data_IF_617959813699
#
_entry.id   IF_617959813699
#
_cell.length_a   1.000
_cell.length_b   1.000
_cell.length_c   1.000
_cell.angle_alpha   90.00
_cell.angle_beta   90.00
_cell.angle_gamma   90.00
#
_symmetry.space_group_name_H-M   'P 1'
#
loop_
_entity.id
_entity.type
_entity.pdbx_description
1 polymer ?
#
# COMPACT_ATOMS: atom_id res chain seq x y z
N UNK A 1 20.75 12.86 2.21
CA UNK A 1 20.39 11.62 1.72
C UNK A 1 20.59 10.65 2.65
N UNK A 2 21.69 10.42 3.63
CA UNK A 2 21.63 9.18 4.63
C UNK A 2 19.90 9.59 5.38
N UNK A 3 19.53 10.63 5.54
CA UNK A 3 18.47 10.89 6.77
C UNK A 3 17.44 10.27 5.73
N UNK A 4 17.37 10.45 4.59
CA UNK A 4 16.00 10.06 4.18
C UNK A 4 15.99 8.90 3.93
N UNK A 5 16.89 7.47 3.72
CA UNK A 5 17.27 6.53 4.07
C UNK A 5 16.85 6.26 5.26
N UNK A 6 17.33 6.93 6.74
CA UNK A 6 16.88 6.70 7.90
C UNK A 6 15.11 6.83 8.54
N UNK A 7 14.62 7.85 7.44
CA UNK A 7 12.92 7.96 7.37
C UNK A 7 12.51 6.84 6.95
N UNK A 8 12.42 6.14 5.90
CA UNK A 8 12.26 5.31 4.91
C UNK A 8 12.38 4.12 6.20
N UNK A 9 13.43 3.78 6.39
CA UNK A 9 13.17 2.56 7.86
C UNK A 9 12.73 2.30 8.47
N UNK A 10 12.60 4.48 9.55
CA UNK A 10 11.91 4.06 10.43
C UNK A 10 10.25 3.79 9.94
N UNK A 11 9.45 4.16 8.90
CA UNK A 11 8.39 4.22 8.49
C UNK A 11 8.09 2.48 7.78
N UNK A 12 9.13 1.76 7.42
CA UNK A 12 9.28 0.62 7.24
C UNK A 12 9.15 -0.14 8.55
N UNK A 13 9.46 0.16 9.47
CA UNK A 13 9.69 -0.64 11.04
C UNK A 13 8.09 -0.11 11.61
N UNK A 14 7.67 0.77 11.30
CA UNK A 14 6.10 0.92 11.46
C UNK A 14 5.18 0.50 11.35
N UNK A 15 5.41 0.35 9.81
CA UNK A 15 4.37 -0.44 9.01
C UNK A 15 4.46 -1.39 9.05
N UNK A 16 5.58 -2.83 9.32
CA UNK A 16 5.70 -3.87 9.80
C UNK A 16 5.45 -4.29 11.10
N UNK A 17 5.81 -3.65 12.02
CA UNK A 17 5.91 -3.80 13.24
C UNK A 17 6.62 -4.86 13.52
N UNK A 18 8.17 -3.94 13.39
CA UNK A 18 9.70 -4.94 13.85
C UNK A 18 10.14 -5.37 12.23
N UNK A 19 10.24 -4.46 11.42
CA UNK A 19 10.31 -5.46 10.10
C UNK A 19 11.16 -6.43 9.74
N UNK A 20 11.59 -7.49 8.95
CA UNK A 20 12.32 -7.95 8.77
C UNK A 20 12.45 -8.04 7.08
N UNK A 21 13.83 -8.96 6.74
CA UNK A 21 14.06 -9.18 5.39
C UNK A 21 13.03 -9.63 4.26
N UNK A 22 12.86 -10.55 5.19
CA UNK A 22 11.08 -11.02 4.47
C UNK A 22 10.19 -10.43 3.95
N UNK A 23 9.60 -9.53 5.18
CA UNK A 23 8.57 -8.78 5.09
C UNK A 23 8.85 -8.21 3.51
N UNK A 24 10.05 -7.41 3.63
CA UNK A 24 10.18 -6.48 1.97
C UNK A 24 10.07 -7.54 1.13
N UNK A 25 10.55 -8.57 0.76
CA UNK A 25 10.49 -9.24 -0.30
C UNK A 25 9.44 -9.85 -0.28
N UNK A 26 8.89 -10.21 0.79
CA UNK A 26 6.92 -10.78 0.36
C UNK A 26 6.08 -9.96 -0.07
N UNK A 27 6.44 -8.86 0.86
CA UNK A 27 4.89 -7.53 0.39
C UNK A 27 5.91 -6.60 -0.26
N UNK A 28 6.14 -6.12 -1.67
CA UNK A 28 7.24 -5.73 -2.31
C UNK A 28 5.97 -4.61 -2.95
N UNK A 29 5.10 -4.73 -3.15
CA UNK A 29 4.32 -4.16 -3.56
C UNK A 29 3.66 -2.61 -2.23
N UNK A 30 3.35 -3.07 -1.07
CA UNK A 30 3.43 -1.91 0.22
C UNK A 30 4.56 -1.60 0.18
N UNK A 31 5.95 -1.82 0.07
CA UNK A 31 7.05 -1.42 0.12
C UNK A 31 6.91 -0.30 -0.85
N UNK A 32 6.63 -0.26 -2.00
CA UNK A 32 6.79 0.28 -3.45
C UNK A 32 5.51 1.66 -2.57
N UNK A 33 4.55 1.12 -2.47
CA UNK A 33 3.51 2.09 -2.10
C UNK A 33 4.27 3.22 -0.93
N UNK A 34 4.72 2.66 0.44
CA UNK A 34 5.53 3.41 1.36
C UNK A 34 6.71 4.29 0.55
N UNK A 35 7.13 4.08 -0.38
CA UNK A 35 8.36 4.78 -0.67
C UNK A 35 7.75 5.68 -1.80
N UNK A 36 6.61 5.96 -2.46
CA UNK A 36 5.84 6.78 -3.50
C UNK A 36 5.30 7.89 -2.69
N UNK A 37 5.01 7.83 -1.30
CA UNK A 37 4.28 8.71 -0.52
C UNK A 37 5.83 9.56 0.03
N UNK A 38 7.27 9.01 0.49
CA UNK A 38 8.07 9.80 0.69
C UNK A 38 8.89 10.41 -0.28
N UNK A 39 8.62 9.57 -1.47
CA UNK A 39 9.93 10.40 -2.63
C UNK A 39 8.40 10.13 -3.81
N UNK A 40 8.84 11.21 -4.95
CA UNK A 40 8.01 10.77 -6.29
C UNK A 40 8.86 11.62 -7.71
N UNK A 41 9.21 11.34 -8.33
CA UNK A 41 9.92 12.08 -9.19
C UNK A 41 11.08 12.35 -9.22
N UNK A 42 11.72 11.73 -7.91
CA UNK A 42 12.91 12.57 -7.41
C UNK A 42 13.06 13.57 -6.41
N UNK A 43 11.50 13.79 -5.81
CA UNK A 43 11.31 14.66 -5.26
C UNK A 43 10.93 14.64 -4.00
N UNK A 44 11.40 15.24 -2.35
CA UNK A 44 10.88 14.31 -1.50
C UNK A 44 9.03 15.08 -1.10
N UNK A 45 8.17 14.28 -0.95
CA UNK A 45 6.40 14.64 -0.42
C UNK A 45 6.64 14.69 0.77
N UNK A 46 6.95 13.31 1.47
CA UNK A 46 6.15 13.43 2.79
C UNK A 46 7.66 12.85 3.31
N UNK A 47 8.07 13.49 5.17
CA UNK A 47 8.70 12.79 5.64
C UNK A 47 8.73 12.82 6.93
N UNK A 48 7.18 12.97 7.60
CA UNK A 48 6.27 12.93 8.94
C UNK A 48 6.41 11.15 8.47
N UNK A 49 6.95 10.60 9.60
CA UNK A 49 5.99 9.13 9.91
C UNK A 49 5.13 8.82 10.25
N UNK A 50 4.26 9.30 11.15
CA UNK A 50 3.00 9.45 11.52
C UNK A 50 1.94 9.81 9.88
N UNK A 51 2.39 10.66 8.86
CA UNK A 51 1.39 11.11 8.01
C UNK A 51 1.43 9.70 7.09
N UNK A 52 2.74 9.44 6.58
CA UNK A 52 2.92 8.06 5.79
C UNK A 52 2.24 7.14 5.74
N UNK A 53 2.77 6.75 7.42
CA UNK A 53 1.96 5.30 8.18
C UNK A 53 0.39 5.30 7.72
N UNK A 54 -0.29 7.05 7.95
CA UNK A 54 -1.62 6.66 7.81
C UNK A 54 -2.52 7.06 6.55
N UNK A 55 -1.37 7.33 5.66
CA UNK A 55 -1.48 7.65 4.17
C UNK A 55 -1.65 6.07 3.68
N UNK A 56 -0.68 5.20 4.04
CA UNK A 56 -0.20 4.33 3.25
C UNK A 56 -1.36 3.51 4.15
N UNK A 57 -2.14 3.26 5.09
CA UNK A 57 -3.15 2.46 5.94
C UNK A 57 -4.28 2.89 5.25
N UNK A 58 -4.70 4.14 4.85
CA UNK A 58 -5.70 4.35 3.88
C UNK A 58 -5.58 4.03 2.56
N UNK A 59 -4.85 4.02 2.05
CA UNK A 59 -4.37 3.42 0.78
C UNK A 59 -4.81 2.17 0.89
N UNK A 60 -4.61 1.45 1.62
CA UNK A 60 -4.68 -0.28 2.12
C UNK A 60 -6.45 -0.68 2.58
N UNK A 61 -7.13 0.06 3.31
CA UNK A 61 -8.66 0.42 3.19
C UNK A 61 -9.40 0.22 2.09
N UNK A 62 -8.45 1.03 1.04
CA UNK A 62 -9.47 1.49 -0.18
C UNK A 62 -9.46 0.23 -1.11
N UNK A 63 -8.10 -0.20 -0.92
CA UNK A 63 -7.27 -1.45 -1.99
C UNK A 63 -8.66 -2.74 -1.49
N UNK A 64 -9.03 -2.76 -0.57
CA UNK A 64 -9.67 -4.09 0.12
C UNK A 64 -11.02 -3.52 0.02
N UNK A 65 -11.56 -1.99 0.45
CA UNK A 65 -12.99 -1.97 -0.28
C UNK A 65 -13.00 -1.98 -1.73
N UNK A 66 -12.01 -2.36 -2.59
CA UNK A 66 -12.11 -1.66 -4.03
C UNK A 66 -12.05 -3.71 -4.62
N UNK A 67 -11.30 -4.33 -3.92
CA UNK A 67 -11.36 -5.79 -4.42
C UNK A 67 -12.42 -7.07 -3.57
N UNK A 68 -13.53 -5.91 -3.01
CA UNK A 68 -15.05 -6.04 -2.43
C UNK A 68 -15.89 -6.06 -3.64
N UNK A 69 -15.27 -5.38 -4.71
CA UNK A 69 -16.51 -4.94 -5.76
C UNK A 69 -15.91 -5.73 -6.86
N UNK A 70 -15.58 -6.94 -7.17
CA UNK A 70 -16.60 -7.55 -8.45
C UNK A 70 -17.91 -7.59 -8.81
N UNK A 71 -18.40 -6.81 -9.05
CA UNK A 71 -19.67 -6.31 -9.91
C UNK A 71 -19.90 -7.52 -11.09
N UNK A 72 -20.09 -8.73 -10.78
CA UNK A 72 -21.28 -9.70 -11.34
C UNK A 72 -22.33 -8.92 -11.84
N UNK A 73 -22.82 -8.84 -12.48
CA UNK A 73 -24.27 -8.27 -12.79
C UNK A 73 -25.04 -9.27 -12.40
N UNK A 74 -25.75 -8.93 -11.97
CA UNK A 74 -26.72 -9.62 -11.05
C UNK A 74 -28.37 -9.45 -11.98
N UNK A 75 -28.13 -10.00 -13.25
CA UNK A 75 -28.87 -9.95 -14.37
C UNK A 75 -28.56 -10.99 -15.91
N UNK A 76 -28.61 -12.19 -15.51
CA UNK A 76 -29.09 -13.04 -16.68
C UNK A 76 -29.80 -14.27 -16.33
N UNK A 77 -31.44 -13.71 -16.07
CA UNK A 77 -32.05 -14.78 -15.50
C UNK A 77 -32.23 -14.95 -17.27
N UNK A 78 -31.89 -16.30 -18.10
CA UNK A 78 -32.58 -16.95 -18.50
C UNK A 78 -31.94 -17.70 -19.85
N UNK A 79 -31.00 -18.13 -19.68
CA UNK A 79 -30.61 -18.90 -20.96
C UNK A 79 -29.64 -20.15 -19.89
N UNK A 80 -30.48 -21.48 -19.79
CA UNK A 80 -29.66 -22.82 -19.80
C UNK A 80 -31.45 -23.63 -19.43
N UNK A 81 -32.16 -23.89 -20.46
CA UNK A 81 -32.67 -24.94 -20.64
C UNK A 81 -32.93 -25.62 -22.58
N UNK A 82 -32.21 -25.68 -23.30
CA UNK A 82 -32.16 -27.07 -24.33
C UNK A 82 -30.66 -27.61 -24.11
#
# INVERSE_FOLDING_TARGET
MLDLVQVFVEILDKCFSNVCELDIVFNFNKVHTILDEIILGGQVLETSSSEVVKAVEEISKLDRASNGSMLVPKSISGWTSR
#
